data_IF_321715401294
#
_entry.id   IF_321715401294
#
_cell.length_a   1.000
_cell.length_b   1.000
_cell.length_c   1.000
_cell.angle_alpha   90.00
_cell.angle_beta   90.00
_cell.angle_gamma   90.00
#
_symmetry.space_group_name_H-M   'P 1'
#
loop_
_entity.id
_entity.type
_entity.pdbx_description
1 polymer ?
#
# COMPACT_ATOMS: atom_id res chain seq x y z
N UNK A 1 19.06 11.07 15.16
CA UNK A 1 20.24 10.06 14.03
C UNK A 1 21.80 11.22 14.44
N UNK A 2 22.11 11.90 14.56
CA UNK A 2 23.49 11.84 15.24
C UNK A 2 24.08 10.95 15.77
N UNK A 3 25.22 10.20 15.06
CA UNK A 3 26.26 9.22 15.56
C UNK A 3 25.71 8.11 15.23
N UNK A 4 24.52 8.33 13.94
CA UNK A 4 24.36 6.69 13.72
C UNK A 4 25.79 6.10 12.61
N UNK A 5 26.74 6.83 12.89
CA UNK A 5 28.11 6.68 12.18
C UNK A 5 29.03 5.48 13.09
N UNK A 6 28.08 5.32 14.65
CA UNK A 6 29.68 4.76 15.76
C UNK A 6 29.03 3.81 15.99
N UNK A 7 27.74 3.53 15.13
CA UNK A 7 26.85 2.20 15.71
C UNK A 7 28.15 1.22 14.88
N UNK A 8 28.44 0.01 15.70
CA UNK A 8 28.93 -0.83 14.88
C UNK A 8 28.53 -2.22 15.08
N UNK A 9 27.26 -2.26 16.27
CA UNK A 9 26.39 -3.57 16.40
C UNK A 9 25.18 -3.59 15.72
N UNK A 10 24.52 -4.65 15.35
CA UNK A 10 23.76 -5.38 14.27
C UNK A 10 22.44 -4.86 14.77
N UNK A 11 22.40 -5.46 16.11
CA UNK A 11 21.22 -5.20 17.18
C UNK A 11 20.99 -3.29 16.95
N UNK A 12 21.83 -2.81 17.53
CA UNK A 12 21.76 -1.47 17.51
C UNK A 12 21.46 -0.73 16.22
N UNK A 13 21.78 -1.12 15.01
CA UNK A 13 21.12 -0.52 14.18
C UNK A 13 19.83 -0.92 13.36
N UNK A 14 19.00 -2.66 13.86
CA UNK A 14 17.96 -2.78 13.92
C UNK A 14 16.99 -2.17 14.62
N UNK A 15 17.83 -2.08 16.17
CA UNK A 15 16.35 -0.80 16.94
C UNK A 15 16.75 0.84 16.25
N UNK A 16 17.71 1.09 15.73
CA UNK A 16 17.53 2.60 15.58
C UNK A 16 16.59 2.52 14.08
N UNK A 17 16.77 1.46 13.16
CA UNK A 17 16.04 1.34 11.96
C UNK A 17 14.05 1.43 12.99
N UNK A 18 14.09 0.41 13.56
CA UNK A 18 12.94 0.65 14.27
C UNK A 18 12.36 1.83 15.28
N UNK A 19 13.25 2.34 15.73
CA UNK A 19 12.85 3.92 16.46
C UNK A 19 12.67 5.20 14.82
N UNK A 20 12.97 4.63 14.28
CA UNK A 20 12.62 5.52 12.94
C UNK A 20 11.16 5.31 12.22
N UNK A 21 11.16 3.76 11.85
CA UNK A 21 9.80 3.89 11.67
C UNK A 21 8.69 4.47 12.64
N UNK A 22 8.84 4.07 13.88
CA UNK A 22 7.80 4.20 14.61
C UNK A 22 8.02 5.82 14.34
N UNK A 23 8.65 7.17 14.56
CA UNK A 23 8.61 8.05 14.62
C UNK A 23 8.14 8.42 13.46
N UNK A 24 8.26 7.80 12.47
CA UNK A 24 7.50 7.87 10.70
C UNK A 24 6.29 7.93 10.64
N UNK A 25 5.68 6.66 11.54
CA UNK A 25 4.51 6.58 11.75
C UNK A 25 3.58 7.08 12.48
N UNK A 26 4.52 7.62 13.55
CA UNK A 26 4.18 8.78 14.76
C UNK A 26 3.86 9.88 13.74
N UNK A 27 4.92 10.75 12.90
CA UNK A 27 4.22 12.05 12.44
C UNK A 27 3.43 12.10 11.30
N UNK A 28 3.00 10.42 10.62
CA UNK A 28 2.42 10.04 9.28
C UNK A 28 1.04 10.03 10.13
N UNK A 29 0.99 9.75 11.19
CA UNK A 29 -0.44 9.63 12.16
C UNK A 29 -0.88 11.06 12.53
N UNK A 30 0.00 12.10 12.82
CA UNK A 30 -0.31 13.26 13.29
C UNK A 30 -0.40 14.54 12.05
N UNK A 31 -0.55 13.56 10.74
CA UNK A 31 -0.02 14.20 9.45
C UNK A 31 0.63 15.03 9.07
N UNK A 32 1.94 15.05 9.68
CA UNK A 32 3.34 15.54 10.07
C UNK A 32 4.45 14.64 8.71
N UNK A 33 3.07 14.65 7.08
CA UNK A 33 3.69 14.08 6.28
C UNK A 33 5.40 14.08 5.78
N UNK A 34 6.18 15.47 5.77
CA UNK A 34 7.58 15.41 5.50
C UNK A 34 7.93 15.14 6.45
N UNK A 35 8.27 14.89 8.00
CA UNK A 35 8.81 14.33 9.20
C UNK A 35 8.71 13.11 8.74
N UNK A 36 7.03 12.56 8.47
CA UNK A 36 7.26 11.03 8.47
C UNK A 36 7.97 10.60 7.32
N UNK A 37 8.05 11.32 6.22
CA UNK A 37 9.37 10.72 4.50
C UNK A 37 10.74 11.10 5.44
N UNK A 38 10.68 12.09 5.96
CA UNK A 38 12.12 11.80 6.67
C UNK A 38 12.66 10.84 7.43
N UNK A 39 12.01 10.41 8.61
CA UNK A 39 12.41 9.07 9.26
C UNK A 39 12.65 8.01 8.78
N UNK A 40 11.26 8.12 7.59
CA UNK A 40 11.41 6.78 6.90
C UNK A 40 12.16 6.51 5.66
N UNK A 41 12.30 7.70 5.78
CA UNK A 41 14.08 7.98 4.32
C UNK A 41 14.92 7.44 5.42
N UNK A 42 14.96 8.04 6.43
CA UNK A 42 16.48 7.26 7.77
C UNK A 42 16.32 5.94 7.93
N UNK A 43 15.16 5.15 7.94
CA UNK A 43 15.33 3.76 7.83
C UNK A 43 15.26 3.45 6.83
N UNK A 44 15.03 3.35 5.81
CA UNK A 44 15.47 3.36 4.58
C UNK A 44 16.42 3.24 4.08
N UNK A 45 17.22 3.80 4.58
CA UNK A 45 18.92 3.70 4.49
C UNK A 45 20.24 4.04 5.29
N UNK A 46 19.41 3.17 6.14
CA UNK A 46 20.04 2.07 7.25
C UNK A 46 20.12 0.52 6.78
N UNK A 47 18.88 0.22 5.84
CA UNK A 47 18.93 -1.36 5.23
C UNK A 47 19.78 -1.46 3.80
N UNK A 48 20.08 -2.76 3.89
CA UNK A 48 20.70 -3.01 2.37
C UNK A 48 20.48 -4.33 1.91
N UNK A 49 20.42 -5.15 0.80
CA UNK A 49 19.62 -5.62 -0.18
C UNK A 49 19.65 -6.91 0.89
N UNK A 50 20.71 -7.52 1.30
CA UNK A 50 20.17 -8.95 2.47
C UNK A 50 19.22 -8.64 2.99
N UNK A 51 18.78 -7.71 3.40
CA UNK A 51 17.24 -7.33 4.62
C UNK A 51 16.01 -8.15 3.78
N UNK A 52 16.17 -7.70 2.49
CA UNK A 52 15.17 -8.87 1.68
C UNK A 52 15.21 -10.07 2.19
N UNK A 53 16.27 -11.21 2.50
CA UNK A 53 16.37 -12.46 3.22
C UNK A 53 16.08 -12.51 4.28
N UNK A 54 16.48 -11.51 5.60
CA UNK A 54 16.86 -11.69 6.36
C UNK A 54 15.63 -11.02 7.17
N UNK A 55 15.50 -9.68 7.14
CA UNK A 55 14.88 -8.96 8.13
C UNK A 55 13.21 -8.41 6.94
N UNK A 56 13.12 -9.18 6.27
CA UNK A 56 11.81 -8.99 4.75
C UNK A 56 10.62 -7.83 5.22
N UNK A 57 9.83 -8.61 6.43
CA UNK A 57 8.20 -7.96 6.63
C UNK A 57 8.71 -6.52 6.95
N UNK A 58 9.96 -6.23 7.59
CA UNK A 58 10.58 -4.58 8.12
C UNK A 58 10.64 -3.45 7.08
N UNK A 59 11.35 -4.50 5.73
CA UNK A 59 12.17 -3.92 4.56
C UNK A 59 10.93 -3.61 3.57
N UNK A 60 10.03 -4.56 3.62
CA UNK A 60 9.04 -4.58 3.19
C UNK A 60 7.65 -3.04 3.57
N UNK A 61 7.71 -3.01 5.15
CA UNK A 61 6.83 -1.64 5.53
C UNK A 61 7.61 -1.16 5.26
N UNK A 62 9.29 -0.66 5.35
CA UNK A 62 9.88 0.66 5.13
C UNK A 62 9.58 1.45 4.20
N UNK A 63 9.61 0.83 2.82
CA UNK A 63 9.18 0.73 1.33
C UNK A 63 7.83 1.57 0.92
N UNK A 64 6.86 0.43 1.64
CA UNK A 64 5.56 0.94 1.61
C UNK A 64 5.12 2.27 2.32
N UNK A 65 5.23 2.50 3.41
CA UNK A 65 5.45 3.07 4.60
C UNK A 65 6.08 4.52 4.06
N UNK A 66 7.26 4.59 3.37
CA UNK A 66 8.10 5.67 2.76
C UNK A 66 7.54 6.33 1.46
N UNK A 67 7.26 5.06 0.71
CA UNK A 67 6.22 5.46 -0.52
C UNK A 67 4.48 6.15 -0.31
N UNK A 68 3.97 6.18 0.88
CA UNK A 68 3.29 6.49 1.38
C UNK A 68 3.20 7.79 2.11
N UNK A 69 4.18 8.14 2.42
CA UNK A 69 4.59 9.19 3.16
C UNK A 69 5.28 10.19 1.88
N UNK A 70 5.77 9.79 0.83
CA UNK A 70 6.63 10.34 -0.19
C UNK A 70 5.04 10.94 -0.85
N UNK A 71 3.77 10.21 -1.27
CA UNK A 71 2.69 10.72 -1.65
C UNK A 71 1.74 11.75 -1.07
N UNK A 72 1.75 11.40 0.67
CA UNK A 72 1.14 12.39 0.92
C UNK A 72 1.67 13.67 1.04
N UNK A 73 3.43 13.90 1.48
CA UNK A 73 4.13 15.24 1.03
C UNK A 73 4.05 15.65 0.14
N UNK A 74 3.49 15.21 -1.28
CA UNK A 74 3.72 15.50 -3.06
C UNK A 74 4.98 15.39 -3.14
N UNK A 75 5.61 14.55 -2.62
CA UNK A 75 7.24 14.53 -2.80
C UNK A 75 7.35 13.37 -4.41
N UNK A 76 6.17 13.52 -5.00
CA UNK A 76 6.13 11.98 -6.29
C UNK A 76 7.53 11.82 -7.27
N UNK A 77 8.76 12.80 -6.56
CA UNK A 77 9.85 12.43 -7.73
C UNK A 77 10.98 11.29 -6.52
N UNK A 78 10.16 10.85 -5.24
CA UNK A 78 10.91 9.83 -4.80
C UNK A 78 9.94 8.50 -4.53
N UNK A 79 8.96 8.27 -5.17
CA UNK A 79 7.98 7.32 -5.09
C UNK A 79 8.63 6.42 -5.70
N UNK A 80 9.54 6.36 -6.63
CA UNK A 80 10.25 5.05 -7.95
C UNK A 80 11.20 4.26 -6.88
N UNK A 81 12.08 4.98 -6.42
CA UNK A 81 12.45 4.87 -5.29
C UNK A 81 12.69 3.60 -3.91
N UNK A 82 10.90 4.03 -3.82
CA UNK A 82 10.52 2.90 -2.26
C UNK A 82 9.44 1.91 -3.20
N UNK A 83 8.57 2.33 -4.32
CA UNK A 83 7.79 1.49 -5.36
C UNK A 83 8.38 0.42 -5.84
N UNK A 84 9.74 0.82 -6.77
CA UNK A 84 10.50 -0.26 -7.81
C UNK A 84 10.75 -1.42 -6.75
N UNK A 85 11.69 -1.21 -5.86
CA UNK A 85 12.20 -2.36 -5.29
C UNK A 85 11.48 -3.09 -4.61
N UNK A 86 10.67 -2.12 -3.98
CA UNK A 86 9.50 -3.27 -2.89
C UNK A 86 8.31 -3.86 -3.99
N UNK A 87 8.20 -4.04 -5.22
CA UNK A 87 7.40 -5.00 -6.02
C UNK A 87 7.94 -5.30 -6.52
N UNK A 88 9.38 -5.50 -6.76
CA UNK A 88 10.25 -6.07 -7.45
C UNK A 88 10.38 -7.21 -6.39
N UNK A 89 11.01 -6.87 -4.99
CA UNK A 89 11.12 -8.02 -4.03
C UNK A 89 9.96 -8.65 -3.01
N UNK A 90 8.45 -8.44 -3.56
CA UNK A 90 7.27 -8.69 -2.93
C UNK A 90 7.48 -10.66 -3.28
N UNK A 91 7.19 -10.85 -2.24
CA UNK A 91 7.10 -12.49 -2.44
C UNK A 91 5.49 -12.79 -2.79
N UNK A 92 4.92 -12.28 -2.74
CA UNK A 92 3.23 -12.52 -2.78
C UNK A 92 2.82 -11.17 -3.63
N UNK A 93 1.63 -11.49 -4.26
CA UNK A 93 0.46 -10.52 -4.78
C UNK A 93 -0.08 -9.86 -3.65
N UNK A 94 -0.29 -10.63 -2.62
CA UNK A 94 -0.93 -9.91 -1.49
C UNK A 94 0.34 -8.46 -0.44
N UNK A 95 1.55 -8.68 -0.64
CA UNK A 95 2.40 -7.93 -0.40
C UNK A 95 2.87 -6.29 -1.54
N UNK A 96 2.15 -6.96 -3.00
CA UNK A 96 2.29 -5.45 -3.56
C UNK A 96 1.30 -4.43 -3.39
N UNK A 97 0.04 -5.06 -2.77
CA UNK A 97 -1.12 -3.96 -2.67
C UNK A 97 -0.70 -2.87 -2.58
N UNK A 98 -0.33 -2.76 -1.18
CA UNK A 98 -0.46 -1.72 -0.24
C UNK A 98 0.42 -0.57 -1.57
N UNK A 99 1.37 -1.01 -2.37
CA UNK A 99 2.06 -0.48 -3.47
C UNK A 99 1.97 0.05 -4.07
N UNK A 100 0.56 -0.93 -4.77
CA UNK A 100 0.10 -0.13 -5.52
C UNK A 100 -0.88 0.46 -5.46
N UNK A 101 -1.69 0.49 -4.72
CA UNK A 101 -2.80 1.42 -3.75
C UNK A 101 -2.21 2.74 -3.53
N UNK A 102 -0.78 2.80 -3.37
CA UNK A 102 -0.19 3.95 -2.82
C UNK A 102 0.25 4.44 -4.61
N UNK A 103 1.08 3.47 -5.31
CA UNK A 103 0.90 4.33 -6.71
C UNK A 103 -0.23 4.81 -7.53
N UNK A 104 -1.44 4.01 -7.42
CA UNK A 104 -2.49 4.81 -7.79
C UNK A 104 -3.01 5.89 -7.56
N UNK A 105 -2.91 5.78 -6.42
CA UNK A 105 -2.75 7.00 -5.49
C UNK A 105 -2.26 8.23 -5.85
N UNK A 106 -1.05 8.30 -5.88
CA UNK A 106 -0.39 9.10 -6.48
C UNK A 106 -0.23 9.30 -7.79
N UNK A 107 -0.97 8.26 -8.70
CA UNK A 107 -0.85 8.63 -10.46
C UNK A 107 -2.49 9.78 -10.02
N UNK A 108 -3.33 9.23 -9.25
CA UNK A 108 -4.53 9.83 -9.33
C UNK A 108 -4.42 11.17 -8.73
N UNK A 109 -3.55 11.61 -8.15
CA UNK A 109 -3.39 12.90 -7.36
C UNK A 109 -2.87 14.06 -8.53
N UNK A 110 -1.61 13.41 -9.69
CA UNK A 110 -1.12 13.81 -10.44
C UNK A 110 -1.73 14.27 -11.60
N UNK A 111 -2.94 13.79 -11.56
CA UNK A 111 -3.98 13.62 -12.81
C UNK A 111 -3.89 12.94 -13.78
N UNK A 112 -3.24 11.55 -13.39
CA UNK A 112 -3.41 10.39 -14.05
C UNK A 112 -4.34 9.50 -13.97
N UNK A 113 -5.36 9.37 -14.52
CA UNK A 113 -6.34 8.74 -13.66
C UNK A 113 -6.82 7.41 -14.71
N UNK A 114 -6.38 7.71 -15.81
CA UNK A 114 -6.37 6.46 -16.56
C UNK A 114 -5.05 5.95 -16.76
N UNK A 115 -4.21 5.84 -16.17
CA UNK A 115 -3.20 5.21 -16.21
C UNK A 115 -2.84 4.40 -14.80
N UNK A 116 -3.23 5.08 -13.74
CA UNK A 116 -4.22 4.79 -12.62
C UNK A 116 -4.72 2.99 -12.74
N UNK A 117 -6.26 3.81 -13.66
CA UNK A 117 -7.13 2.52 -13.57
C UNK A 117 -6.34 1.43 -14.58
N UNK A 118 -6.06 1.62 -15.58
CA UNK A 118 -5.37 0.36 -16.32
C UNK A 118 -3.57 -0.14 -15.78
N UNK A 119 -3.08 0.58 -14.67
CA UNK A 119 -2.36 -0.45 -14.28
C UNK A 119 -2.76 -0.91 -12.94
N UNK A 120 -3.97 -0.79 -12.01
CA UNK A 120 -4.80 -1.36 -11.22
C UNK A 120 -5.33 -2.27 -11.76
N UNK A 121 -6.28 -2.56 -12.98
CA UNK A 121 -6.60 -3.87 -13.95
C UNK A 121 -6.46 -4.92 -13.35
N UNK A 122 -5.15 -5.01 -14.27
CA UNK A 122 -4.39 -6.32 -13.88
C UNK A 122 -4.40 -6.68 -12.91
N UNK A 123 -4.09 -6.09 -11.62
CA UNK A 123 -4.00 -6.36 -10.21
C UNK A 123 -4.99 -6.86 -9.24
N UNK A 124 -6.26 -6.56 -9.59
CA UNK A 124 -7.92 -6.72 -9.46
C UNK A 124 -7.97 -8.14 -10.35
N UNK A 125 -7.81 -8.38 -11.03
CA UNK A 125 -8.31 -9.70 -11.79
C UNK A 125 -7.04 -10.67 -11.48
N UNK A 126 -5.96 -10.09 -10.95
CA UNK A 126 -5.07 -11.42 -9.71
C UNK A 126 -5.87 -11.59 -8.80
N UNK A 127 -6.58 -10.88 -7.91
CA UNK A 127 -7.06 -11.15 -6.98
C UNK A 127 -8.51 -11.58 -6.76
N UNK A 128 -8.65 -12.25 -8.38
CA UNK A 128 -9.77 -12.60 -8.77
C UNK A 128 -11.17 -11.78 -8.55
N UNK A 129 -11.05 -10.52 -9.36
CA UNK A 129 -11.90 -9.16 -8.79
C UNK A 129 -11.65 -8.70 -10.84
N UNK A 130 -11.95 -9.47 -12.03
CA UNK A 130 -12.01 -9.24 -12.90
C UNK A 130 -12.72 -7.88 -13.60
N UNK A 131 -11.98 -6.63 -14.15
CA UNK A 131 -12.90 -5.54 -14.51
C UNK A 131 -12.73 -5.96 -16.00
N UNK A 132 -13.99 -5.30 -17.05
CA UNK A 132 -14.05 -5.13 -18.13
C UNK A 132 -13.15 -4.32 -18.14
N UNK A 133 -13.08 -4.87 -19.81
CA UNK A 133 -11.83 -3.38 -20.64
C UNK A 133 -12.24 -2.28 -20.41
N UNK A 134 -13.73 -2.29 -21.23
CA UNK A 134 -14.99 -1.22 -21.26
C UNK A 134 -16.21 -1.28 -20.58
N UNK A 135 -16.50 -0.70 -19.16
CA UNK A 135 -17.54 -0.41 -18.19
C UNK A 135 -18.67 0.23 -19.74
N UNK A 136 -19.73 -0.63 -20.48
CA UNK A 136 -20.67 0.15 -20.95
C UNK A 136 -22.18 -0.23 -19.54
N UNK A 137 -22.98 0.73 -20.37
CA UNK A 137 -24.32 0.68 -19.19
C UNK A 137 -24.60 -0.71 -19.19
N UNK A 138 -24.85 -1.50 -19.99
CA UNK A 138 -25.08 -2.93 -19.89
C UNK A 138 -24.57 -3.54 -18.44
N UNK A 139 -23.11 -3.69 -18.48
CA UNK A 139 -22.11 -4.05 -17.28
C UNK A 139 -23.31 -3.45 -15.76
N UNK A 140 -22.73 -1.95 -15.96
CA UNK A 140 -23.67 -1.25 -15.10
C UNK A 140 -25.23 -1.75 -14.92
N UNK A 141 -26.32 -2.10 -15.64
CA UNK A 141 -27.54 -2.70 -14.76
C UNK A 141 -27.30 -4.15 -14.83
N UNK A 142 -26.40 -5.10 -15.29
CA UNK A 142 -26.36 -6.36 -14.97
C UNK A 142 -25.69 -6.22 -13.39
N UNK A 143 -24.73 -5.66 -13.22
CA UNK A 143 -24.37 -5.50 -12.15
C UNK A 143 -25.42 -4.88 -10.69
N UNK A 144 -26.40 -3.98 -11.22
CA UNK A 144 -27.77 -3.21 -10.47
C UNK A 144 -28.79 -4.40 -10.19
N UNK A 145 -28.67 -5.47 -10.94
CA UNK A 145 -29.60 -6.47 -11.37
C UNK A 145 -29.20 -7.29 -10.30
N UNK A 146 -27.95 -8.13 -10.30
CA UNK A 146 -27.43 -8.80 -9.44
C UNK A 146 -27.44 -8.31 -8.16
N UNK A 147 -27.35 -7.15 -7.63
CA UNK A 147 -27.03 -6.60 -6.70
C UNK A 147 -29.21 -6.83 -5.95
N UNK A 148 -29.68 -6.19 -6.59
CA UNK A 148 -31.39 -6.10 -6.66
C UNK A 148 -31.60 -7.53 -5.75
N UNK A 149 -31.05 -8.88 -7.15
CA UNK A 149 -31.46 -10.16 -6.47
C UNK A 149 -31.28 -10.70 -5.24
N UNK A 150 -29.45 -10.44 -5.11
CA UNK A 150 -28.80 -10.75 -3.78
C UNK A 150 -29.70 -10.27 -2.49
N UNK A 151 -30.22 -8.81 -2.47
CA UNK A 151 -30.84 -7.95 -1.30
C UNK A 151 -31.91 -7.90 -1.65
N UNK A 152 -33.01 -9.58 -2.15
CA UNK A 152 -34.06 -9.46 -2.04
C UNK A 152 -34.93 -9.64 -0.92
N UNK A 153 -34.22 -10.60 -0.44
CA UNK A 153 -34.71 -10.90 0.72
C UNK A 153 -33.92 -10.88 1.92
N UNK A 154 -33.28 -9.55 2.18
CA UNK A 154 -32.33 -9.14 3.25
C UNK A 154 -32.51 -7.90 3.21
N UNK A 155 -32.94 -8.09 5.38
CA UNK A 155 -33.37 -6.80 5.59
C UNK A 155 -32.08 -6.06 5.95
N UNK A 156 -32.95 -4.86 6.51
CA UNK A 156 -31.65 -3.94 6.81
C UNK A 156 -30.91 -4.53 8.13
N UNK A 157 -31.83 -4.87 9.68
CA UNK A 157 -30.91 -5.31 10.35
C UNK A 157 -30.44 -6.95 9.73
N UNK A 158 -30.20 -7.23 8.98
CA UNK A 158 -29.24 -8.50 8.26
C UNK A 158 -27.92 -7.85 7.63
N UNK A 159 -28.62 -6.50 6.88
CA UNK A 159 -27.51 -6.14 6.55
C UNK A 159 -26.45 -5.87 7.37
N UNK A 160 -26.42 -5.52 8.43
CA UNK A 160 -26.05 -4.50 9.69
C UNK A 160 -25.22 -5.42 10.74
N UNK A 161 -25.56 -6.91 10.75
CA UNK A 161 -25.23 -8.20 11.19
C UNK A 161 -24.09 -8.67 10.26
N UNK A 162 -24.24 -8.18 9.30
CA UNK A 162 -23.17 -9.20 7.84
C UNK A 162 -21.51 -9.56 8.95
N UNK A 163 -21.13 -10.70 8.90
CA UNK A 163 -19.73 -10.96 9.51
C UNK A 163 -18.94 -10.02 8.64
N UNK A 164 -17.49 -9.79 9.51
CA UNK A 164 -16.44 -9.00 9.21
C UNK A 164 -16.04 -9.76 7.83
N UNK A 165 -15.47 -8.72 6.74
CA UNK A 165 -14.29 -9.97 5.70
C UNK A 165 -13.50 -10.29 5.97
N UNK A 166 -13.26 -11.86 5.76
CA UNK A 166 -11.87 -12.39 6.32
C UNK A 166 -10.93 -13.21 5.25
N UNK A 167 -11.60 -13.32 4.12
CA UNK A 167 -10.80 -13.24 2.79
C UNK A 167 -9.73 -12.51 2.65
N UNK A 168 -8.60 -12.57 2.55
CA UNK A 168 -7.35 -11.26 2.71
C UNK A 168 -7.42 -10.82 1.24
N UNK A 169 -7.74 -11.78 0.38
CA UNK A 169 -8.03 -11.24 -1.26
C UNK A 169 -8.77 -10.25 -1.42
N UNK A 170 -10.56 -10.92 -0.87
CA UNK A 170 -11.26 -9.39 -1.33
C UNK A 170 -10.86 -8.35 0.02
N UNK A 171 -10.30 -8.69 0.60
CA UNK A 171 -9.75 -7.33 1.61
C UNK A 171 -8.89 -6.44 0.93
N UNK A 172 -8.02 -7.23 -0.25
CA UNK A 172 -7.17 -6.51 -0.71
C UNK A 172 -7.58 -5.52 -2.30
N UNK A 173 -8.58 -6.54 -2.76
CA UNK A 173 -9.70 -6.09 -3.33
C UNK A 173 -10.36 -4.55 -3.35
N UNK A 174 -10.77 -4.26 -2.13
CA UNK A 174 -11.83 -3.60 -1.85
C UNK A 174 -11.01 -1.73 -1.78
#
# INVERSE_FOLDING_TARGET
NLGSELIQDEDEFIQLCQLNIQAGMRAKNSTAYHAALDYLSKAFSFTNDQWWESHYDMKLSIHTDAAEAAYLSHQFEKLDMFIDPGLKHARSLLDKVDLYIVLASAMVAQGKLREAVDMTKPVLAQLGHPYPAFATKKHVIIELIKLRWALRNTSIAQILNLPEMSDARHIAAN
#
